data_IF_984460590366
#
_entry.id   IF_984460590366
#
_cell.length_a   1.000
_cell.length_b   1.000
_cell.length_c   1.000
_cell.angle_alpha   90.00
_cell.angle_beta   90.00
_cell.angle_gamma   90.00
#
_symmetry.space_group_name_H-M   'P 1'
#
loop_
_entity.id
_entity.type
_entity.pdbx_description
1 polymer ?
#
# COMPACT_ATOMS: atom_id res chain seq x y z
N UNK A 1 -8.42 -6.54 9.44
CA UNK A 1 -7.54 -6.46 7.88
C UNK A 1 -6.89 -7.32 8.00
N UNK A 2 -5.37 -7.46 8.89
CA UNK A 2 -5.03 -8.23 8.64
C UNK A 2 -5.40 -10.03 8.82
N UNK A 3 -6.39 -10.23 9.24
CA UNK A 3 -7.12 -11.42 9.39
C UNK A 3 -7.87 -11.54 7.96
N UNK A 4 -8.34 -10.78 7.17
CA UNK A 4 -8.98 -10.76 5.82
C UNK A 4 -7.76 -11.11 5.01
N UNK A 5 -6.62 -10.40 4.62
CA UNK A 5 -5.66 -10.61 3.96
C UNK A 5 -5.16 -11.75 4.27
N UNK A 6 -4.54 -12.42 5.77
CA UNK A 6 -4.73 -13.68 5.69
C UNK A 6 -5.53 -14.91 4.93
N UNK A 7 -6.43 -14.42 5.07
CA UNK A 7 -7.78 -15.69 4.46
C UNK A 7 -8.15 -15.40 3.32
N UNK A 8 -7.48 -13.96 2.46
CA UNK A 8 -7.74 -13.62 0.77
C UNK A 8 -6.18 -14.41 0.44
N UNK A 9 -5.43 -14.89 1.17
CA UNK A 9 -3.97 -15.43 0.93
C UNK A 9 -3.47 -14.27 0.63
N UNK A 10 -3.58 -13.52 0.73
CA UNK A 10 -2.08 -12.38 0.11
C UNK A 10 -1.17 -12.42 0.97
N UNK A 11 -0.01 -11.86 -0.22
CA UNK A 11 1.51 -12.23 -0.33
C UNK A 11 2.26 -11.13 -0.02
N UNK A 12 3.35 -11.10 0.55
CA UNK A 12 3.99 -9.99 0.57
C UNK A 12 4.76 -9.14 -0.77
N UNK A 13 4.71 -9.77 -1.41
CA UNK A 13 5.03 -9.60 -3.12
C UNK A 13 3.87 -8.69 -3.65
N UNK A 14 2.65 -9.09 -3.37
CA UNK A 14 1.39 -7.75 -3.67
C UNK A 14 1.59 -6.66 -3.25
N UNK A 15 2.19 -6.42 -2.19
CA UNK A 15 2.00 -5.21 -1.62
C UNK A 15 2.63 -3.77 -2.31
N UNK A 16 4.29 -4.15 -2.94
CA UNK A 16 4.45 -3.04 -4.20
C UNK A 16 3.73 -2.54 -5.46
N UNK A 17 3.28 -4.24 -5.62
CA UNK A 17 2.41 -3.64 -7.16
C UNK A 17 0.98 -2.79 -6.94
N UNK A 18 0.37 -2.72 -5.59
CA UNK A 18 -0.68 -2.56 -4.82
C UNK A 18 -0.47 -0.83 -4.50
N UNK A 19 1.02 -0.81 -3.94
CA UNK A 19 1.26 0.62 -4.00
C UNK A 19 1.79 1.09 -4.80
N UNK A 20 2.35 0.84 -5.78
CA UNK A 20 2.58 1.84 -7.36
C UNK A 20 0.90 2.03 -8.13
N UNK A 21 -0.01 0.87 -8.55
CA UNK A 21 -0.72 1.19 -8.71
C UNK A 21 -1.93 2.17 -7.88
N UNK A 22 -1.79 2.11 -6.76
CA UNK A 22 -2.42 3.53 -5.94
C UNK A 22 -1.96 4.64 -6.24
N UNK A 23 -0.77 4.36 -6.33
CA UNK A 23 -0.36 6.29 -6.70
C UNK A 23 -0.42 6.40 -7.90
N UNK A 24 -0.26 5.64 -9.13
CA UNK A 24 -0.53 5.92 -10.43
C UNK A 24 -1.79 6.67 -10.35
N UNK A 25 -2.95 6.13 -9.91
CA UNK A 25 -4.36 6.03 -9.81
C UNK A 25 -4.54 7.34 -9.09
N UNK A 26 -4.29 7.80 -8.38
CA UNK A 26 -3.88 9.35 -7.18
C UNK A 26 -3.22 10.35 -8.55
N UNK A 27 -2.21 9.94 -8.66
CA UNK A 27 -1.83 10.95 -9.78
C UNK A 27 -2.66 11.25 -10.91
N UNK A 28 -3.34 10.32 -11.79
CA UNK A 28 -4.21 10.49 -13.10
C UNK A 28 -5.55 11.36 -12.62
N UNK A 29 -5.87 10.77 -10.89
CA UNK A 29 -7.52 11.53 -11.22
C UNK A 29 -7.40 12.97 -10.24
N UNK A 30 -6.26 12.74 -9.60
CA UNK A 30 -5.91 14.32 -8.72
C UNK A 30 -4.68 15.31 -8.90
N UNK A 31 -3.86 14.36 -9.98
CA UNK A 31 -2.59 15.18 -10.14
C UNK A 31 -2.28 16.16 -9.43
N UNK A 32 -1.98 16.18 -7.99
CA UNK A 32 -1.14 16.39 -7.10
C UNK A 32 0.49 16.67 -6.91
N UNK A 33 0.68 17.62 -6.51
CA UNK A 33 1.95 18.20 -6.30
C UNK A 33 2.73 16.69 -6.02
N UNK A 34 4.07 17.03 -6.33
CA UNK A 34 4.93 15.59 -5.84
C UNK A 34 5.08 14.97 -4.47
N UNK A 35 5.45 16.59 -3.57
CA UNK A 35 5.50 15.94 -2.54
C UNK A 35 4.53 15.60 -1.48
N UNK A 36 3.20 15.89 -2.46
CA UNK A 36 1.70 14.93 -1.62
C UNK A 36 1.71 13.27 -2.24
N UNK A 37 2.38 12.94 -3.48
CA UNK A 37 2.52 11.59 -3.95
C UNK A 37 3.73 11.13 -3.35
N UNK A 38 4.63 11.51 -2.88
CA UNK A 38 5.49 11.19 -1.84
C UNK A 38 5.30 10.93 -0.77
N UNK A 39 4.65 11.87 -0.25
CA UNK A 39 3.73 11.49 1.21
C UNK A 39 2.91 10.21 1.36
N UNK A 40 2.12 10.01 0.14
CA UNK A 40 0.97 9.07 0.13
C UNK A 40 1.78 7.55 0.06
N UNK A 41 2.84 7.26 -0.70
CA UNK A 41 3.97 6.56 -0.71
C UNK A 41 4.67 6.13 0.53
N UNK A 42 4.93 6.78 1.53
CA UNK A 42 5.49 6.73 3.20
C UNK A 42 4.48 6.30 3.81
N UNK A 43 3.36 7.03 3.58
CA UNK A 43 1.99 6.46 4.24
C UNK A 43 1.86 5.49 3.86
N UNK A 44 1.72 4.85 2.65
CA UNK A 44 1.75 3.30 2.20
C UNK A 44 2.55 2.39 2.59
N UNK A 45 3.78 2.44 2.80
CA UNK A 45 4.63 1.50 2.93
C UNK A 45 4.92 1.33 4.61
N UNK A 46 4.72 2.77 4.83
CA UNK A 46 4.33 2.63 6.45
C UNK A 46 3.06 1.27 7.16
N UNK A 47 2.30 1.48 6.35
CA UNK A 47 1.08 0.64 6.59
C UNK A 47 0.80 -0.62 5.97
N UNK A 48 1.70 -0.83 5.44
CA UNK A 48 2.31 -2.27 4.66
C UNK A 48 2.78 -3.15 5.54
N UNK A 49 4.31 -2.19 6.12
CA UNK A 49 5.01 -3.16 6.79
C UNK A 49 4.48 -3.72 8.52
N UNK A 50 3.32 -2.81 8.80
CA UNK A 50 2.38 -3.16 10.62
C UNK A 50 1.22 -4.21 9.71
N UNK A 51 0.93 -4.20 8.24
CA UNK A 51 -0.11 -5.55 7.88
C UNK A 51 0.91 -6.59 7.83
N UNK A 52 2.01 -6.66 6.84
CA UNK A 52 2.70 -7.83 7.19
C UNK A 52 3.28 -8.45 8.08
N UNK A 53 3.58 -7.45 9.06
CA UNK A 53 4.29 -8.13 10.55
C UNK A 53 2.75 -8.27 11.39
N UNK A 54 1.65 -8.19 11.40
CA UNK A 54 0.30 -8.60 11.73
C UNK A 54 -0.14 -10.02 10.81
N UNK A 55 0.20 -10.43 10.00
CA UNK A 55 -0.26 -11.40 8.85
C UNK A 55 0.55 -12.45 9.01
N UNK A 56 2.02 -12.62 9.53
CA UNK A 56 3.19 -13.56 9.44
C UNK A 56 3.14 -13.56 11.30
N UNK A 57 2.36 -13.15 12.39
CA UNK A 57 2.21 -14.00 13.36
C UNK A 57 0.73 -14.84 13.51
#
# INVERSE_FOLDING_TARGET
MARSHVRAGIKPEQYPLVGELSLDAIKEILNPPEEVLKAWEKAYNYLTKILREKEQK
#
